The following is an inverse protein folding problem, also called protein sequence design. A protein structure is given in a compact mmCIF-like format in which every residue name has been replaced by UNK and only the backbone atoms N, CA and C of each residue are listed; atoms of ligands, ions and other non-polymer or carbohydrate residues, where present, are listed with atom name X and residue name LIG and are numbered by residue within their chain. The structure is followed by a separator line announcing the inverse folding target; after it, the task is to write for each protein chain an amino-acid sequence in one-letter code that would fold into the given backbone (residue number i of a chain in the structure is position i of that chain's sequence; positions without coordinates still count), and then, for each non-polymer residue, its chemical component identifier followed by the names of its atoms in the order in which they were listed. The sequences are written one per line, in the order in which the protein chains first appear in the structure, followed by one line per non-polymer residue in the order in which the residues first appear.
data_IF_461921360153
#
_entry.id   IF_461921360153
#
_cell.length_a   1.000
_cell.length_b   1.000
_cell.length_c   1.000
_cell.angle_alpha   90.00
_cell.angle_beta   90.00
_cell.angle_gamma   90.00
#
_symmetry.space_group_name_H-M   'P 1'
#
loop_
_entity.id
_entity.type
_entity.pdbx_description
1 polymer ?
#
# COMPACT_ATOMS: atom_id res chain seq x y z
N UNK A 1 42.75 52.19 20.52
CA UNK A 1 42.15 51.06 20.75
C UNK A 1 41.19 51.16 21.30
N UNK A 2 40.48 52.18 21.43
CA UNK A 2 38.39 52.52 21.30
C UNK A 2 38.34 51.52 20.09
N UNK A 3 36.82 51.53 19.93
CA UNK A 3 36.37 50.85 18.61
C UNK A 3 36.81 49.97 17.97
N UNK A 4 35.62 48.73 18.53
CA UNK A 4 34.91 47.12 18.26
C UNK A 4 34.09 46.75 19.01
N UNK A 5 34.36 46.79 20.38
CA UNK A 5 33.81 45.97 21.40
C UNK A 5 32.71 46.76 21.89
N UNK A 6 31.58 46.02 21.85
CA UNK A 6 30.35 45.82 22.87
C UNK A 6 29.41 47.07 22.06
N UNK A 7 28.79 47.41 21.04
CA UNK A 7 27.64 47.90 20.44
C UNK A 7 26.80 46.96 20.61
N UNK A 8 26.74 46.06 21.44
CA UNK A 8 26.03 44.99 21.70
C UNK A 8 25.36 44.88 23.07
N UNK A 9 24.69 44.97 23.47
CA UNK A 9 24.32 45.23 24.67
C UNK A 9 23.18 46.23 24.90
N UNK A 10 22.40 47.32 23.87
CA UNK A 10 21.51 48.42 23.61
C UNK A 10 21.05 48.32 22.53
N UNK A 11 20.38 47.10 21.96
CA UNK A 11 19.09 47.03 21.41
C UNK A 11 18.16 46.20 22.70
N UNK A 12 17.76 47.36 23.90
CA UNK A 12 16.99 47.06 24.63
C UNK A 12 15.74 47.47 23.53
N UNK A 13 14.78 46.26 24.48
CA UNK A 13 13.55 46.52 24.04
C UNK A 13 12.66 46.93 22.71
N UNK A 14 12.95 46.12 21.73
CA UNK A 14 12.31 46.26 19.86
C UNK A 14 12.08 45.19 19.56
N UNK A 15 11.78 43.55 20.38
CA UNK A 15 11.68 42.52 19.79
C UNK A 15 10.33 41.70 21.03
N UNK A 16 9.52 42.59 21.23
CA UNK A 16 8.28 41.76 21.92
C UNK A 16 7.19 42.49 21.06
N UNK A 17 7.23 42.58 19.72
CA UNK A 17 6.13 42.66 18.84
C UNK A 17 6.20 42.45 17.28
N UNK A 18 5.86 40.83 17.28
CA UNK A 18 5.96 40.09 15.89
C UNK A 18 5.43 38.65 16.29
N UNK A 19 4.52 38.72 17.30
CA UNK A 19 2.99 37.98 17.00
C UNK A 19 2.09 38.41 16.03
N UNK A 20 2.36 38.78 15.06
CA UNK A 20 1.19 38.88 14.16
C UNK A 20 0.98 37.68 13.27
N UNK A 21 -0.11 36.76 13.38
CA UNK A 21 -1.03 36.28 12.98
C UNK A 21 -0.70 35.92 11.32
N UNK A 22 -0.22 34.55 11.29
CA UNK A 22 -0.13 33.56 9.93
C UNK A 22 -1.19 32.77 10.47
N UNK A 23 -2.54 32.99 10.82
CA UNK A 23 -3.55 31.90 10.71
C UNK A 23 -4.02 32.01 9.35
N UNK A 24 -2.97 30.81 8.69
CA UNK A 24 -3.85 30.11 7.16
C UNK A 24 -4.63 29.86 7.38
N UNK A 25 -6.28 30.24 7.42
CA UNK A 25 -6.94 29.88 7.18
C UNK A 25 -7.56 28.79 6.26
N UNK A 26 -7.09 27.64 6.85
CA UNK A 26 -7.25 26.31 6.44
C UNK A 26 -8.85 25.85 6.26
N UNK A 27 -9.36 25.89 4.63
CA UNK A 27 -10.51 25.49 5.04
C UNK A 27 -10.74 24.23 5.93
N UNK A 28 -11.95 24.28 6.90
CA UNK A 28 -12.47 23.30 7.64
C UNK A 28 -12.20 21.88 6.10
N UNK A 29 -11.30 21.08 6.65
CA UNK A 29 -10.90 19.67 6.09
C UNK A 29 -12.52 19.10 6.27
N UNK A 30 -13.09 18.68 5.10
CA UNK A 30 -13.82 17.71 5.13
C UNK A 30 -13.49 16.55 5.82
N UNK A 31 -14.23 16.64 6.66
CA UNK A 31 -13.73 14.99 7.79
C UNK A 31 -14.44 14.01 6.70
N UNK A 32 -13.77 13.29 6.03
CA UNK A 32 -14.00 12.40 5.36
C UNK A 32 -14.23 10.97 6.51
N UNK A 33 -15.89 11.02 6.45
CA UNK A 33 -16.40 9.87 7.33
C UNK A 33 -16.03 9.02 6.23
N UNK A 34 -14.43 8.37 7.19
CA UNK A 34 -14.25 6.56 7.82
C UNK A 34 -15.76 6.30 7.13
N UNK A 35 -16.63 5.89 6.57
CA UNK A 35 -17.16 4.65 6.34
C UNK A 35 -16.61 3.27 7.00
N UNK A 36 -16.65 3.69 7.95
CA UNK A 36 -16.07 2.33 8.77
C UNK A 36 -17.53 0.85 8.09
N UNK A 37 -17.63 0.39 7.24
CA UNK A 37 -18.12 -0.34 6.86
C UNK A 37 -17.87 -1.67 7.95
N UNK A 38 -18.56 -1.64 8.91
CA UNK A 38 -18.57 -2.75 9.61
C UNK A 38 -19.34 -4.06 8.63
N UNK A 39 -18.58 -4.42 7.93
CA UNK A 39 -18.53 -5.69 7.59
C UNK A 39 -19.15 -6.62 8.21
N UNK A 40 -20.54 -6.94 8.65
CA UNK A 40 -20.65 -8.40 9.79
C UNK A 40 -20.22 -9.48 10.06
N UNK A 41 -19.04 -9.53 10.62
CA UNK A 41 -18.67 -11.07 10.57
C UNK A 41 -19.58 -11.97 10.46
N UNK A 42 -19.83 -12.67 9.37
CA UNK A 42 -20.65 -14.13 9.64
C UNK A 42 -19.48 -15.29 9.81
N UNK A 43 -20.59 -15.81 11.01
CA UNK A 43 -19.71 -17.11 11.55
C UNK A 43 -18.60 -17.91 10.41
N UNK A 44 -17.58 -17.43 10.41
CA UNK A 44 -16.45 -18.45 9.94
C UNK A 44 -15.41 -17.59 9.06
N UNK A 45 -16.00 -16.09 8.75
CA UNK A 45 -15.02 -15.16 7.62
C UNK A 45 -14.60 -14.12 9.02
N UNK A 46 -13.20 -14.67 8.83
CA UNK A 46 -11.77 -13.82 9.34
C UNK A 46 -11.29 -12.87 8.12
N UNK A 47 -11.58 -11.24 8.23
CA UNK A 47 -10.75 -11.05 8.13
C UNK A 47 -9.71 -10.46 8.43
N UNK A 48 -8.41 -10.84 7.04
CA UNK A 48 -7.12 -10.80 7.38
C UNK A 48 -7.31 -9.13 6.66
N UNK A 49 -6.67 -8.36 7.88
CA UNK A 49 -6.16 -7.10 7.46
C UNK A 49 -4.95 -6.77 6.56
N UNK A 50 -4.21 -7.88 5.96
CA UNK A 50 -3.02 -8.10 5.42
C UNK A 50 -3.54 -9.54 4.46
N UNK A 51 -3.87 -9.23 3.08
CA UNK A 51 -4.27 -10.54 2.48
C UNK A 51 -2.83 -11.07 1.29
N UNK A 52 -2.65 -11.70 0.65
CA UNK A 52 -1.41 -11.98 0.15
C UNK A 52 -1.68 -11.11 -0.97
N UNK A 53 -0.49 -10.25 -1.46
CA UNK A 53 -0.48 -9.43 -2.57
C UNK A 53 -0.15 -10.91 -3.74
N UNK A 54 -0.81 -10.27 -4.84
CA UNK A 54 -0.72 -11.18 -5.99
C UNK A 54 0.90 -10.76 -6.43
N UNK A 55 1.55 -11.36 -7.07
CA UNK A 55 2.62 -10.87 -8.00
C UNK A 55 2.96 -10.42 -9.46
N UNK A 56 1.31 -10.05 -9.59
CA UNK A 56 1.38 -9.19 -10.55
C UNK A 56 2.14 -7.88 -9.79
N UNK A 57 1.58 -7.18 -8.64
CA UNK A 57 2.29 -6.44 -7.96
C UNK A 57 3.87 -6.04 -8.05
N UNK A 58 4.35 -5.28 -8.71
CA UNK A 58 6.27 -5.12 -8.46
C UNK A 58 6.20 -5.67 -7.20
N UNK A 59 7.16 -6.85 -6.95
CA UNK A 59 8.50 -6.62 -5.89
C UNK A 59 9.68 -6.32 -6.30
N UNK A 60 9.83 -5.93 -4.52
CA UNK A 60 11.71 -4.83 -4.95
C UNK A 60 12.23 -6.53 -5.42
N UNK A 61 13.51 -5.43 -6.49
CA UNK A 61 14.18 -6.39 -6.85
C UNK A 61 15.63 -6.54 -5.41
N UNK A 62 16.31 -7.80 -5.58
CA UNK A 62 16.76 -8.44 -4.59
C UNK A 62 17.97 -8.94 -5.28
N UNK A 63 19.34 -8.46 -5.24
CA UNK A 63 20.26 -8.79 -5.91
C UNK A 63 21.01 -10.48 -5.52
N UNK A 64 20.60 -10.95 -4.38
CA UNK A 64 20.77 -12.16 -3.52
C UNK A 64 19.49 -12.64 -3.39
N UNK A 65 18.13 -13.24 -4.51
CA UNK A 65 17.69 -14.21 -3.86
C UNK A 65 17.72 -15.65 -3.12
N UNK A 66 17.11 -16.08 -2.18
CA UNK A 66 17.67 -17.17 -1.42
C UNK A 66 16.64 -18.41 -2.27
N UNK A 67 17.44 -19.60 -2.36
CA UNK A 67 16.09 -20.52 -3.22
C UNK A 67 14.89 -20.19 -2.34
N UNK A 68 13.89 -20.60 -2.92
CA UNK A 68 12.53 -20.97 -2.41
C UNK A 68 12.54 -22.02 -1.56
N UNK A 69 12.05 -22.60 -0.32
CA UNK A 69 12.14 -23.69 0.68
C UNK A 69 11.14 -24.74 -0.05
N UNK A 70 11.84 -26.25 0.59
CA UNK A 70 11.22 -27.12 -0.28
C UNK A 70 10.03 -27.44 0.50
N UNK A 71 8.60 -26.94 -0.05
CA UNK A 71 7.13 -27.97 0.42
C UNK A 71 6.91 -28.79 0.18
N UNK A 72 6.58 -30.00 0.84
CA UNK A 72 5.90 -31.30 0.47
C UNK A 72 4.58 -31.36 0.40
N UNK A 73 3.71 -30.06 0.61
CA UNK A 73 2.43 -30.57 1.02
C UNK A 73 1.86 -29.92 -0.57
N UNK A 74 0.80 -30.76 -1.38
CA UNK A 74 0.45 -30.26 -2.19
C UNK A 74 -0.85 -29.04 -2.21
N UNK A 75 -0.60 -28.07 -3.27
CA UNK A 75 -1.60 -26.94 -3.57
C UNK A 75 -2.90 -28.03 -3.84
N UNK A 76 -4.36 -27.43 -3.01
CA UNK A 76 -5.49 -27.78 -3.20
C UNK A 76 -5.91 -27.78 -4.98
N UNK A 77 -6.95 -28.13 -4.72
CA UNK A 77 -7.25 -28.05 -6.27
C UNK A 77 -7.31 -26.53 -6.74
N UNK A 78 -7.21 -25.81 -7.42
CA UNK A 78 -7.49 -24.44 -8.22
C UNK A 78 -8.72 -23.91 -8.55
N UNK A 79 -8.88 -22.64 -7.59
CA UNK A 79 -10.44 -22.42 -7.47
C UNK A 79 -11.00 -22.06 -9.13
N UNK A 80 -11.94 -22.45 -9.48
CA UNK A 80 -12.58 -21.95 -10.53
C UNK A 80 -13.36 -20.37 -10.49
N UNK A 81 -12.47 -19.52 -10.49
CA UNK A 81 -12.94 -17.85 -10.37
C UNK A 81 -13.66 -17.46 -11.58
N UNK A 82 -14.45 -16.15 -11.43
CA UNK A 82 -15.45 -15.83 -11.92
C UNK A 82 -14.73 -14.28 -12.26
N UNK A 83 -14.47 -13.83 -13.10
CA UNK A 83 -13.84 -12.02 -12.95
C UNK A 83 -15.33 -11.36 -12.96
N UNK A 84 -14.95 -10.43 -12.07
CA UNK A 84 -15.76 -8.77 -11.90
C UNK A 84 -16.18 -8.74 -13.41
N UNK A 85 -17.52 -8.03 -13.23
CA UNK A 85 -18.01 -7.25 -14.53
C UNK A 85 -16.89 -5.95 -15.22
N UNK A 86 -16.61 -5.34 -13.65
CA UNK A 86 -15.95 -4.32 -13.75
C UNK A 86 -14.70 -4.46 -14.09
N UNK A 87 -14.58 -3.98 -15.55
CA UNK A 87 -13.34 -4.97 -16.14
C UNK A 87 -12.90 -2.94 -16.71
N UNK A 88 -11.80 -2.57 -16.16
CA UNK A 88 -11.10 -1.41 -16.25
C UNK A 88 -10.96 -1.21 -17.98
N UNK A 89 -10.34 0.33 -18.08
CA UNK A 89 -10.12 1.18 -19.05
C UNK A 89 -8.61 0.35 -19.59
N UNK A 90 -8.31 0.70 -21.03
CA UNK A 90 -6.46 -0.41 -21.06
C UNK A 90 -6.35 -0.54 -22.52
N UNK A 91 -5.55 -1.06 -22.73
CA UNK A 91 -4.94 -1.27 -24.35
C UNK A 91 -4.72 -2.70 -24.35
N UNK A 92 -4.83 -3.54 -23.32
CA UNK A 92 -4.29 -5.04 -23.03
C UNK A 92 -4.54 -5.37 -21.94
N UNK A 93 -6.56 -5.05 -21.79
CA UNK A 93 -6.67 -5.71 -20.32
C UNK A 93 -6.96 -7.22 -20.47
N UNK A 94 -6.39 -8.11 -19.66
CA UNK A 94 -6.57 -9.08 -19.08
C UNK A 94 -7.05 -9.73 -17.83
N UNK A 95 -7.92 -10.84 -17.97
CA UNK A 95 -8.52 -11.34 -16.48
C UNK A 95 -7.40 -12.47 -16.17
N UNK A 96 -6.20 -12.31 -15.38
CA UNK A 96 -5.03 -13.13 -14.41
C UNK A 96 -5.94 -13.87 -13.31
N UNK A 97 -5.74 -15.09 -13.48
CA UNK A 97 -7.16 -15.82 -12.52
C UNK A 97 -6.28 -15.98 -11.01
N UNK A 98 -6.80 -16.23 -10.33
CA UNK A 98 -6.19 -16.28 -8.76
C UNK A 98 -5.33 -17.78 -8.61
N UNK A 99 -4.43 -18.12 -7.80
CA UNK A 99 -3.69 -19.27 -7.30
C UNK A 99 -3.18 -19.67 -6.05
N UNK A 100 -2.53 -20.51 -5.93
CA UNK A 100 -2.82 -20.70 -4.08
C UNK A 100 -1.25 -20.13 -4.03
N UNK A 101 -1.18 -19.51 -3.33
CA UNK A 101 0.45 -19.22 -2.65
C UNK A 101 0.60 -19.65 -1.55
N UNK A 102 2.42 -19.93 -1.30
CA UNK A 102 2.58 -20.58 0.14
C UNK A 102 2.82 -19.74 0.92
N UNK A 103 2.56 -19.49 2.35
CA UNK A 103 2.33 -18.63 3.42
C UNK A 103 3.37 -19.42 4.19
N UNK A 104 4.58 -18.84 3.97
CA UNK A 104 5.48 -19.73 4.77
C UNK A 104 5.39 -19.47 6.41
N UNK A 105 4.21 -18.06 7.02
CA UNK A 105 4.08 -17.80 8.69
C UNK A 105 3.12 -19.04 9.21
N UNK A 106 2.47 -19.32 7.78
CA UNK A 106 1.51 -20.00 8.26
C UNK A 106 1.39 -21.96 8.14
N UNK A 107 2.75 -21.99 7.47
CA UNK A 107 2.56 -22.95 6.67
C UNK A 107 1.69 -23.52 5.75
N UNK A 108 0.99 -23.32 5.03
CA UNK A 108 -0.44 -23.51 4.43
C UNK A 108 -0.21 -22.77 3.19
N UNK A 109 -1.10 -23.35 2.00
CA UNK A 109 -1.79 -22.22 1.22
C UNK A 109 -2.68 -21.66 1.41
N UNK A 110 -2.82 -20.24 1.05
CA UNK A 110 -3.52 -19.62 0.60
C UNK A 110 -4.01 -19.01 -0.97
N UNK A 111 -5.12 -18.42 -1.22
CA UNK A 111 -6.04 -18.38 -1.89
C UNK A 111 -5.12 -17.12 -2.21
N UNK A 112 -4.34 -16.40 -3.52
CA UNK A 112 -4.26 -14.84 -3.90
C UNK A 112 -5.31 -14.95 -5.00
N UNK A 113 -6.52 -13.89 -4.88
CA UNK A 113 -7.45 -13.81 -5.53
C UNK A 113 -6.70 -13.45 -7.14
N UNK A 114 -7.60 -13.91 -8.04
CA UNK A 114 -6.80 -12.81 -9.66
C UNK A 114 -7.47 -11.41 -9.18
N UNK A 115 -7.54 -11.61 -10.70
CA UNK A 115 -7.30 -9.44 -10.94
C UNK A 115 -7.20 -9.11 -12.54
N UNK A 116 -7.81 -7.99 -12.46
CA UNK A 116 -7.91 -7.39 -14.05
C UNK A 116 -6.46 -6.50 -14.01
N UNK A 117 -5.56 -6.86 -15.28
CA UNK A 117 -4.26 -6.17 -15.73
C UNK A 117 -3.94 -5.81 -17.38
N UNK A 118 -3.76 -4.61 -17.34
CA UNK A 118 -3.29 -4.09 -18.59
C UNK A 118 -2.10 -4.81 -19.18
N UNK A 119 -1.84 -5.62 -19.53
CA UNK A 119 -0.67 -6.38 -19.73
C UNK A 119 0.29 -5.54 -21.12
N UNK A 120 1.67 -4.85 -20.52
CA UNK A 120 2.38 -4.43 -21.20
C UNK A 120 2.68 -5.09 -22.47
N UNK A 121 3.20 -4.65 -23.84
CA UNK A 121 3.18 -5.48 -25.18
C UNK A 121 4.36 -6.10 -24.90
N UNK A 122 4.36 -7.09 -25.95
CA UNK A 122 5.19 -8.22 -26.00
C UNK A 122 5.74 -9.01 -24.82
N UNK A 123 4.78 -8.84 -23.33
CA UNK A 123 4.81 -10.07 -22.23
C UNK A 123 3.76 -10.57 -22.08
N UNK A 124 3.69 -11.32 -21.53
CA UNK A 124 2.98 -12.42 -20.71
C UNK A 124 3.13 -12.84 -19.42
N UNK A 125 2.17 -13.04 -18.76
CA UNK A 125 2.11 -13.30 -17.72
C UNK A 125 2.35 -14.80 -17.14
N UNK A 126 2.90 -14.95 -16.09
CA UNK A 126 3.51 -16.30 -15.94
C UNK A 126 3.04 -16.53 -14.45
N UNK A 127 2.43 -17.70 -13.84
CA UNK A 127 2.15 -17.43 -12.54
C UNK A 127 3.19 -18.36 -11.52
#
# INVERSE_FOLDING_TARGET
MACRIRYLMVFAALITAISLSNASAQPPAKEKQDAKTEAKAEAGIEIQGRGPVHEAFAVAWYANVAPSPLIRKEPPEPIKEQPPDARPEGKNVQWIPGYWQWDDEKNDFIWATGMWRDIPEGRRWIP
#
